data_IF_833247362098
#
_entry.id   IF_833247362098
#
_cell.length_a   1.000
_cell.length_b   1.000
_cell.length_c   1.000
_cell.angle_alpha   90.00
_cell.angle_beta   90.00
_cell.angle_gamma   90.00
#
_symmetry.space_group_name_H-M   'P 1'
#
loop_
_entity.id
_entity.type
_entity.pdbx_description
1 polymer ?
#
# COMPACT_ATOMS: atom_id res chain seq x y z
N UNK A 1 -8.86 -23.55 31.17
CA UNK A 1 -8.15 -24.99 30.68
C UNK A 1 -9.11 -26.23 29.44
N UNK A 2 -8.56 -25.12 27.98
CA UNK A 2 -8.75 -25.41 27.12
C UNK A 2 -8.02 -25.75 26.29
N UNK A 3 -8.02 -26.39 25.03
CA UNK A 3 -5.87 -26.67 24.36
C UNK A 3 -5.94 -26.41 23.12
N UNK A 4 -4.55 -25.55 23.50
CA UNK A 4 -3.94 -25.41 21.96
C UNK A 4 -4.35 -26.38 20.99
N UNK A 5 -4.83 -25.70 19.90
CA UNK A 5 -4.87 -26.24 18.59
C UNK A 5 -3.92 -25.27 17.65
N UNK A 6 -2.65 -25.60 17.65
CA UNK A 6 -2.06 -26.08 16.44
C UNK A 6 -2.47 -26.23 15.11
N UNK A 7 -3.26 -25.05 14.59
CA UNK A 7 -3.25 -25.24 13.11
C UNK A 7 -1.80 -25.84 12.50
N UNK A 8 -1.19 -26.99 12.45
CA UNK A 8 -0.36 -27.37 11.48
C UNK A 8 -1.09 -26.75 10.04
N UNK A 9 -1.21 -26.10 9.42
CA UNK A 9 -1.06 -25.54 8.09
C UNK A 9 -0.44 -26.70 7.63
N UNK A 10 -0.68 -27.54 6.86
CA UNK A 10 -0.17 -28.35 6.15
C UNK A 10 0.23 -27.11 4.72
N UNK A 11 1.01 -26.40 4.77
CA UNK A 11 1.71 -26.42 3.61
C UNK A 11 1.78 -27.33 2.48
N UNK A 12 1.52 -27.41 2.08
CA UNK A 12 1.38 -28.14 0.44
C UNK A 12 2.51 -27.19 -0.13
N UNK A 13 3.63 -27.34 0.27
CA UNK A 13 4.46 -26.60 -0.66
C UNK A 13 4.60 -27.31 -2.28
N UNK A 14 3.89 -27.32 -3.24
CA UNK A 14 4.05 -27.69 -4.37
C UNK A 14 5.00 -26.48 -4.86
N UNK A 15 5.94 -27.14 -4.65
CA UNK A 15 7.26 -26.55 -5.21
C UNK A 15 7.41 -27.03 -6.75
N UNK A 16 6.50 -26.25 -7.86
CA UNK A 16 6.78 -25.98 -9.02
C UNK A 16 8.68 -25.57 -9.51
N UNK A 17 9.45 -26.53 -8.96
CA UNK A 17 10.75 -25.88 -9.38
C UNK A 17 10.66 -26.32 -10.89
N UNK A 18 10.27 -25.80 -11.65
CA UNK A 18 10.92 -25.72 -12.92
C UNK A 18 12.49 -25.35 -13.08
N UNK A 19 13.19 -25.94 -12.63
CA UNK A 19 15.01 -26.40 -12.39
C UNK A 19 15.17 -25.74 -14.57
N UNK A 20 13.99 -24.97 -15.09
CA UNK A 20 15.47 -24.57 -16.30
C UNK A 20 16.88 -25.51 -16.30
N UNK A 21 16.97 -26.52 -16.95
CA UNK A 21 18.49 -27.07 -16.52
C UNK A 21 19.39 -26.17 -17.45
N UNK A 22 20.21 -25.85 -17.23
CA UNK A 22 20.89 -24.38 -17.12
C UNK A 22 21.46 -23.41 -16.76
N UNK A 23 20.89 -22.57 -15.27
CA UNK A 23 20.78 -21.52 -15.02
C UNK A 23 21.92 -21.95 -14.16
N UNK A 24 22.88 -20.89 -14.56
CA UNK A 24 23.99 -20.77 -13.79
C UNK A 24 24.32 -19.38 -12.30
N UNK A 25 22.99 -18.60 -12.03
CA UNK A 25 23.19 -17.60 -11.79
C UNK A 25 21.90 -17.77 -10.43
N UNK A 26 21.98 -17.66 -9.16
CA UNK A 26 21.11 -17.13 -8.10
C UNK A 26 20.98 -15.56 -8.07
N UNK A 27 19.23 -14.73 -7.93
CA UNK A 27 19.21 -13.29 -7.67
C UNK A 27 18.71 -13.60 -6.17
N UNK A 28 18.33 -12.27 -5.25
CA UNK A 28 17.42 -12.64 -3.92
C UNK A 28 17.46 -10.77 -4.56
N UNK A 29 15.89 -10.31 -4.65
CA UNK A 29 15.37 -9.38 -4.71
C UNK A 29 15.06 -8.96 -2.75
N UNK A 30 15.54 -7.81 -2.60
CA UNK A 30 15.37 -7.76 -1.20
C UNK A 30 15.85 -8.48 -0.22
N UNK A 31 15.13 -9.32 0.73
CA UNK A 31 16.20 -9.61 2.17
C UNK A 31 15.80 -11.36 1.91
N UNK A 32 14.52 -11.75 1.88
CA UNK A 32 14.07 -12.93 2.32
C UNK A 32 13.07 -14.01 1.18
N UNK A 33 13.38 -13.84 -0.14
CA UNK A 33 12.66 -14.87 -0.96
C UNK A 33 12.32 -13.83 -2.12
N UNK A 34 13.02 -14.75 -3.58
CA UNK A 34 12.70 -13.97 -5.08
C UNK A 34 10.94 -14.27 -5.17
N UNK A 35 11.13 -15.34 -4.98
CA UNK A 35 9.52 -15.56 -5.52
C UNK A 35 8.04 -14.53 -5.25
N UNK A 36 8.48 -14.17 -3.88
CA UNK A 36 7.44 -13.11 -3.50
C UNK A 36 8.16 -11.69 -3.46
N UNK A 37 8.92 -11.27 -3.57
CA UNK A 37 9.63 -9.79 -3.71
C UNK A 37 9.23 -9.12 -5.10
N UNK A 38 7.83 -8.14 -4.41
CA UNK A 38 7.30 -7.27 -5.86
C UNK A 38 8.47 -6.00 -5.29
N UNK A 39 8.07 -5.54 -6.62
CA UNK A 39 8.67 -4.13 -6.94
C UNK A 39 7.64 -3.37 -6.98
N UNK A 40 7.96 -1.94 -6.76
CA UNK A 40 7.38 -0.69 -7.01
C UNK A 40 8.26 0.70 -7.71
N UNK A 41 8.05 1.46 -7.92
CA UNK A 41 9.11 2.40 -8.38
C UNK A 41 10.11 3.28 -7.78
N UNK A 42 10.04 2.77 -6.18
CA UNK A 42 11.53 2.86 -5.44
C UNK A 42 12.73 2.31 -5.55
N UNK A 43 13.59 2.43 -6.22
CA UNK A 43 14.95 1.47 -5.48
C UNK A 43 14.91 0.62 -4.61
N UNK A 44 14.96 -0.81 -4.91
CA UNK A 44 15.84 -1.42 -3.76
C UNK A 44 16.78 -2.51 -4.17
N UNK A 45 17.40 -2.72 -2.84
CA UNK A 45 18.59 -3.81 -2.89
C UNK A 45 18.26 -5.15 -3.54
N UNK A 46 19.05 -5.65 -4.41
CA UNK A 46 19.22 -7.00 -4.83
C UNK A 46 20.45 -7.38 -5.16
N UNK A 47 20.48 -9.20 -5.08
CA UNK A 47 22.22 -9.41 -4.95
C UNK A 47 22.34 -10.90 -6.16
N UNK A 48 23.09 -10.63 -6.86
CA UNK A 48 23.05 -11.72 -7.73
C UNK A 48 24.31 -12.46 -7.45
N UNK A 49 24.46 -13.80 -7.13
CA UNK A 49 25.78 -14.12 -7.40
C UNK A 49 25.57 -15.81 -8.59
N UNK A 50 26.67 -16.41 -8.76
CA UNK A 50 26.83 -17.92 -9.14
C UNK A 50 26.65 -18.75 -8.19
N UNK A 51 25.89 -20.05 -8.70
CA UNK A 51 25.37 -21.08 -8.47
C UNK A 51 26.22 -21.67 -7.84
N UNK A 52 27.08 -22.47 -8.71
CA UNK A 52 28.80 -22.78 -8.50
C UNK A 52 30.05 -21.91 -8.61
N UNK A 53 30.95 -21.90 -8.02
CA UNK A 53 32.53 -21.34 -8.15
C UNK A 53 32.73 -21.72 -9.75
N UNK A 54 33.62 -20.67 -10.16
CA UNK A 54 33.93 -20.79 -11.58
C UNK A 54 35.52 -20.17 -11.41
N UNK A 55 36.40 -20.85 -12.38
CA UNK A 55 37.97 -20.59 -12.81
C UNK A 55 38.12 -19.10 -12.44
N UNK A 56 37.01 -18.66 -13.35
CA UNK A 56 37.43 -16.98 -13.48
C UNK A 56 36.12 -15.90 -13.58
N UNK A 57 36.59 -14.97 -12.54
CA UNK A 57 34.99 -14.05 -12.50
C UNK A 57 34.24 -13.89 -13.86
N UNK A 58 32.94 -14.08 -13.99
CA UNK A 58 31.79 -13.79 -15.00
C UNK A 58 31.38 -12.54 -14.96
N UNK A 59 31.79 -11.53 -16.36
CA UNK A 59 31.39 -10.21 -16.63
C UNK A 59 29.52 -10.96 -16.97
N UNK A 60 28.25 -10.48 -16.72
CA UNK A 60 27.36 -10.91 -16.82
C UNK A 60 26.16 -8.58 -16.93
N UNK A 61 25.48 -8.99 -18.11
CA UNK A 61 24.54 -7.95 -18.16
C UNK A 61 23.48 -8.37 -17.65
N UNK A 62 22.46 -7.65 -16.82
CA UNK A 62 21.57 -7.96 -16.22
C UNK A 62 20.57 -6.82 -17.07
N UNK A 63 19.34 -7.00 -17.49
CA UNK A 63 18.32 -6.73 -18.85
C UNK A 63 16.58 -7.09 -18.07
N UNK A 64 15.65 -5.61 -18.71
CA UNK A 64 14.65 -6.48 -18.47
C UNK A 64 14.04 -6.82 -19.92
N UNK A 65 13.35 -8.40 -19.55
CA UNK A 65 13.24 -8.77 -21.03
C UNK A 65 12.03 -9.77 -20.84
N UNK A 66 11.69 -9.56 -22.54
CA UNK A 66 12.15 -8.57 -23.47
C UNK A 66 11.41 -7.39 -23.34
N UNK A 67 12.51 -6.43 -23.89
CA UNK A 67 12.50 -4.84 -24.08
C UNK A 67 11.91 -4.57 -25.20
N UNK A 68 10.76 -4.99 -25.37
CA UNK A 68 10.34 -3.97 -26.31
C UNK A 68 9.43 -2.71 -26.57
N UNK A 69 9.67 -1.37 -26.93
CA UNK A 69 9.01 -0.42 -26.89
C UNK A 69 7.44 0.06 -26.71
N UNK A 70 6.95 -1.31 -26.86
CA UNK A 70 5.41 -1.88 -27.62
C UNK A 70 4.36 -2.12 -26.92
N UNK A 71 5.90 -2.96 -25.62
CA UNK A 71 4.78 -3.48 -24.18
C UNK A 71 4.63 -3.19 -22.91
N UNK A 72 3.74 -2.90 -22.37
CA UNK A 72 2.80 -1.80 -21.57
C UNK A 72 2.96 -2.58 -20.10
N UNK A 73 3.29 -3.99 -20.26
CA UNK A 73 3.66 -4.64 -19.16
C UNK A 73 5.04 -4.78 -18.31
N UNK A 74 5.21 -5.03 -17.11
CA UNK A 74 6.20 -5.41 -16.18
C UNK A 74 7.30 -4.56 -16.61
N UNK A 75 7.70 -3.63 -16.55
CA UNK A 75 9.12 -3.52 -16.87
C UNK A 75 10.16 -3.04 -15.58
N UNK A 76 11.56 -3.20 -15.43
CA UNK A 76 12.52 -2.94 -14.58
C UNK A 76 13.21 -1.65 -15.39
N UNK A 77 14.56 -0.84 -14.44
CA UNK A 77 15.74 -0.32 -14.64
C UNK A 77 15.99 -0.46 -13.30
N UNK A 78 17.33 -0.48 -13.74
CA UNK A 78 18.66 -1.03 -12.78
C UNK A 78 19.56 0.71 -12.48
N UNK A 79 20.03 0.68 -11.32
CA UNK A 79 20.85 1.94 -10.69
C UNK A 79 22.38 1.31 -9.99
N UNK A 80 23.38 1.94 -11.20
CA UNK A 80 24.64 1.96 -10.00
C UNK A 80 24.35 1.93 -9.20
N UNK A 81 24.82 1.15 -8.20
CA UNK A 81 25.09 1.51 -6.86
C UNK A 81 26.37 2.18 -6.33
N UNK A 82 26.54 3.56 -6.52
CA UNK A 82 28.10 4.25 -6.08
C UNK A 82 28.75 3.49 -5.03
N UNK A 83 29.71 2.91 -4.62
CA UNK A 83 30.25 2.35 -2.79
C UNK A 83 30.46 3.29 -2.27
N UNK A 84 29.70 4.07 -1.71
CA UNK A 84 29.48 5.03 -0.88
C UNK A 84 29.29 4.89 0.61
N UNK A 85 28.59 3.86 0.93
CA UNK A 85 27.79 3.63 2.12
C UNK A 85 26.91 4.45 2.86
N UNK A 86 25.97 5.41 1.03
CA UNK A 86 24.90 5.62 1.74
C UNK A 86 24.08 5.57 1.11
N UNK A 87 22.54 5.63 1.50
CA UNK A 87 21.30 4.95 1.26
C UNK A 87 20.85 5.44 -0.08
N UNK A 88 20.07 4.94 -0.89
CA UNK A 88 19.73 5.21 -2.13
C UNK A 88 18.69 6.01 -2.47
N UNK A 89 18.98 7.47 -2.15
CA UNK A 89 18.06 8.40 -2.46
C UNK A 89 17.47 8.92 -4.06
N UNK A 90 16.24 9.73 -3.90
CA UNK A 90 15.80 10.50 -5.86
C UNK A 90 17.08 11.13 -5.97
N UNK A 91 17.70 11.99 -5.25
CA UNK A 91 18.50 12.91 -6.03
C UNK A 91 20.13 12.54 -6.62
N UNK A 92 20.39 11.27 -6.17
CA UNK A 92 21.81 10.35 -6.26
C UNK A 92 21.76 9.89 -6.79
N UNK A 93 20.57 8.84 -7.58
CA UNK A 93 20.33 7.56 -9.08
C UNK A 93 20.63 8.29 -9.88
N UNK A 94 21.29 7.53 -11.01
CA UNK A 94 20.83 7.06 -12.29
C UNK A 94 20.12 5.77 -12.61
N UNK A 95 18.96 5.79 -13.13
CA UNK A 95 18.26 4.52 -14.02
C UNK A 95 19.09 4.30 -15.00
N UNK A 96 19.56 3.08 -15.50
CA UNK A 96 19.61 2.26 -16.75
C UNK A 96 18.27 1.10 -16.89
N UNK A 97 18.49 1.02 -18.29
CA UNK A 97 17.78 -0.29 -18.77
C UNK A 97 18.52 -1.43 -18.88
N UNK A 98 19.82 -1.83 -18.18
CA UNK A 98 20.64 -2.51 -18.31
C UNK A 98 21.89 -2.34 -16.94
N UNK A 99 22.38 -3.21 -16.33
CA UNK A 99 23.93 -3.18 -15.69
C UNK A 99 24.58 -4.23 -15.96
N UNK A 100 25.84 -3.83 -16.09
CA UNK A 100 26.88 -4.70 -16.33
C UNK A 100 27.02 -5.08 -14.86
N UNK A 101 27.74 -6.44 -14.50
CA UNK A 101 28.20 -6.84 -13.23
C UNK A 101 29.13 -7.26 -13.23
N UNK A 102 30.37 -7.95 -12.47
CA UNK A 102 31.26 -8.99 -12.39
C UNK A 102 30.85 -9.79 -11.26
N UNK A 103 30.83 -11.07 -11.41
CA UNK A 103 30.31 -12.12 -10.79
C UNK A 103 31.71 -12.82 -9.93
N UNK A 104 32.26 -12.71 -8.92
CA UNK A 104 33.26 -13.46 -8.36
C UNK A 104 33.17 -14.73 -8.48
N UNK A 105 34.51 -15.24 -9.21
CA UNK A 105 34.35 -16.89 -9.46
C UNK A 105 34.09 -17.62 -8.14
N UNK A 106 34.49 -17.26 -6.93
CA UNK A 106 33.82 -17.79 -5.47
C UNK A 106 32.75 -17.64 -5.35
N UNK A 107 31.65 -17.30 -5.77
CA UNK A 107 30.10 -17.24 -6.02
C UNK A 107 29.93 -16.56 -4.78
N UNK A 108 30.53 -15.07 -4.50
CA UNK A 108 30.22 -14.26 -3.69
C UNK A 108 28.91 -13.70 -4.06
N UNK A 109 28.09 -12.94 -3.51
CA UNK A 109 27.12 -12.09 -4.00
C UNK A 109 27.65 -10.91 -4.29
N UNK A 110 27.02 -10.08 -5.14
CA UNK A 110 26.90 -8.92 -5.55
C UNK A 110 25.84 -7.97 -5.63
N UNK A 111 25.68 -6.94 -4.91
CA UNK A 111 24.41 -6.26 -4.71
C UNK A 111 24.34 -5.21 -5.85
N UNK A 112 22.86 -4.88 -6.33
CA UNK A 112 22.92 -3.82 -7.11
C UNK A 112 21.27 -3.33 -6.92
N UNK A 113 20.54 -2.18 -7.29
CA UNK A 113 19.60 -1.78 -7.21
C UNK A 113 18.50 -1.97 -8.08
N UNK A 114 17.21 -2.47 -8.13
CA UNK A 114 16.21 -2.66 -8.96
C UNK A 114 14.95 -2.07 -8.96
N UNK A 115 14.36 -1.03 -9.73
CA UNK A 115 12.85 -0.64 -9.40
C UNK A 115 12.35 -0.92 -10.70
N UNK A 116 10.82 -0.85 -10.43
CA UNK A 116 9.96 -0.59 -11.62
C UNK A 116 10.59 0.19 -12.74
N UNK A 117 10.37 0.09 -13.84
CA UNK A 117 10.47 1.11 -14.72
C UNK A 117 8.86 1.92 -15.05
N UNK A 118 8.98 3.36 -14.11
CA UNK A 118 7.53 4.11 -14.44
C UNK A 118 6.46 4.21 -15.67
N UNK A 119 5.66 4.07 -15.59
CA UNK A 119 4.96 4.09 -16.37
C UNK A 119 4.41 2.26 -17.00
N UNK A 120 5.35 1.30 -16.61
CA UNK A 120 5.18 -0.19 -16.96
C UNK A 120 4.91 -1.07 -15.60
N UNK A 121 3.53 -0.97 -15.04
CA UNK A 121 3.46 -2.05 -13.67
C UNK A 121 3.10 -3.15 -14.56
N UNK A 122 3.55 -4.16 -13.96
CA UNK A 122 2.63 -5.53 -14.02
C UNK A 122 0.80 -5.19 -14.29
N UNK A 123 1.10 -6.15 -15.43
CA UNK A 123 -0.45 -6.78 -15.49
C UNK A 123 -1.05 -8.05 -14.93
N UNK A 124 -0.22 -8.87 -14.82
CA UNK A 124 0.13 -10.02 -14.25
C UNK A 124 1.38 -10.29 -13.10
N UNK A 125 1.28 -11.18 -12.43
CA UNK A 125 1.94 -11.94 -11.50
C UNK A 125 2.98 -12.30 -12.39
N UNK A 126 4.08 -12.12 -12.03
CA UNK A 126 5.32 -12.52 -12.17
C UNK A 126 5.83 -12.43 -14.02
N UNK A 127 5.26 -11.20 -14.22
CA UNK A 127 5.37 -11.08 -15.92
C UNK A 127 6.37 -9.95 -15.97
N UNK A 128 7.44 -9.59 -15.20
CA UNK A 128 8.76 -9.28 -15.35
C UNK A 128 9.72 -9.92 -15.01
N UNK A 129 10.40 -9.86 -16.02
CA UNK A 129 11.68 -10.66 -16.12
C UNK A 129 13.15 -10.33 -16.72
N UNK A 130 13.84 -10.39 -15.81
CA UNK A 130 14.99 -10.17 -15.46
C UNK A 130 16.21 -11.12 -16.22
N UNK A 131 16.58 -10.98 -17.09
CA UNK A 131 17.77 -11.63 -17.72
C UNK A 131 19.03 -11.20 -17.38
N UNK A 132 19.65 -12.57 -17.06
CA UNK A 132 20.82 -12.57 -16.67
C UNK A 132 21.79 -12.70 -18.34
N UNK A 133 22.63 -12.09 -18.25
CA UNK A 133 23.23 -12.10 -20.11
C UNK A 133 24.76 -12.43 -19.75
N UNK A 134 25.52 -13.05 -20.15
CA UNK A 134 27.13 -13.32 -20.43
C UNK A 134 27.49 -12.39 -21.05
N UNK A 135 29.03 -12.47 -21.60
CA UNK A 135 29.57 -11.59 -22.49
C UNK A 135 29.67 -11.98 -23.98
N UNK A 136 29.47 -13.23 -23.62
CA UNK A 136 28.90 -14.20 -26.07
C UNK A 136 27.45 -13.58 -26.05
N UNK A 137 26.56 -12.98 -25.41
CA UNK A 137 25.18 -12.48 -25.55
C UNK A 137 24.32 -13.89 -25.53
N UNK A 138 25.06 -15.03 -24.63
CA UNK A 138 24.14 -16.02 -23.74
C UNK A 138 23.23 -15.68 -22.75
N UNK A 139 21.87 -15.85 -22.39
CA UNK A 139 21.07 -16.09 -21.27
C UNK A 139 21.82 -17.56 -20.11
N UNK A 140 22.34 -16.51 -18.92
CA UNK A 140 22.72 -17.72 -18.50
C UNK A 140 21.94 -17.61 -16.61
N UNK A 141 20.72 -16.93 -17.04
CA UNK A 141 19.93 -17.07 -15.78
C UNK A 141 18.64 -16.15 -16.00
N UNK A 142 17.51 -16.29 -15.44
CA UNK A 142 16.08 -15.52 -15.31
C UNK A 142 15.77 -15.11 -14.35
N UNK A 143 14.82 -14.64 -13.66
CA UNK A 143 14.42 -14.23 -12.68
C UNK A 143 13.29 -13.34 -12.78
N UNK A 144 12.03 -14.18 -12.50
CA UNK A 144 10.85 -13.66 -12.57
C UNK A 144 10.18 -12.51 -11.47
N UNK A 145 9.47 -11.52 -11.06
CA UNK A 145 9.32 -10.75 -10.81
C UNK A 145 7.87 -9.65 -11.31
N UNK A 146 7.09 -8.75 -10.11
CA UNK A 146 5.92 -8.09 -10.66
C UNK A 146 6.11 -6.75 -9.80
N UNK A 147 5.74 -5.68 -10.96
CA UNK A 147 5.91 -4.49 -10.39
C UNK A 147 4.42 -4.04 -9.92
N UNK A 148 4.09 -3.82 -8.61
CA UNK A 148 3.21 -3.62 -8.51
C UNK A 148 2.56 -2.30 -7.82
N UNK A 149 1.85 -1.48 -8.27
CA UNK A 149 1.27 -0.33 -7.88
C UNK A 149 -0.61 -0.11 -7.36
N UNK A 150 -0.62 0.82 -6.80
CA UNK A 150 -2.21 1.09 -6.52
C UNK A 150 -2.68 2.05 -8.09
N UNK A 151 -3.46 1.30 -7.98
CA UNK A 151 -4.23 2.15 -9.88
C UNK A 151 -5.60 3.26 -9.00
N UNK A 152 -5.71 3.63 -9.96
CA UNK A 152 -7.27 4.31 -10.49
C UNK A 152 -7.93 3.23 -10.80
N UNK A 153 -9.30 2.97 -9.35
CA UNK A 153 -10.32 1.86 -9.52
C UNK A 153 -10.92 2.05 -11.11
N UNK A 154 -11.38 3.84 -11.48
CA UNK A 154 -12.13 3.35 -13.17
C UNK A 154 -11.02 2.48 -14.05
N UNK A 155 -9.81 2.39 -13.76
CA UNK A 155 -8.86 2.14 -14.87
C UNK A 155 -8.65 1.02 -15.13
N UNK A 156 -9.21 0.18 -13.70
CA UNK A 156 -8.55 -1.61 -13.61
C UNK A 156 -9.42 -2.21 -14.36
N UNK A 157 -8.64 -3.49 -15.06
CA UNK A 157 -9.31 -4.39 -15.79
C UNK A 157 -10.21 -5.17 -15.07
N UNK A 158 -10.82 -6.24 -15.51
CA UNK A 158 -12.01 -6.85 -14.83
C UNK A 158 -10.91 -7.80 -13.72
N UNK A 159 -9.73 -8.95 -14.30
CA UNK A 159 -8.85 -9.21 -13.65
C UNK A 159 -8.52 -8.65 -12.42
N UNK A 160 -7.81 -7.03 -12.24
CA UNK A 160 -6.93 -6.65 -11.16
C UNK A 160 -8.86 -6.85 -10.36
N UNK A 161 -10.10 -6.00 -11.07
CA UNK A 161 -11.05 -6.25 -9.81
C UNK A 161 -11.65 -7.23 -8.99
N UNK A 162 -11.65 -8.31 -10.15
CA UNK A 162 -11.86 -9.59 -9.68
C UNK A 162 -10.93 -9.87 -8.71
N UNK A 163 -9.08 -9.75 -8.15
CA UNK A 163 -8.43 -10.09 -8.28
C UNK A 163 -8.53 -9.06 -6.15
N UNK A 164 -8.81 -8.01 -5.99
CA UNK A 164 -9.18 -7.10 -5.35
C UNK A 164 -10.41 -7.94 -4.53
N UNK A 165 -11.43 -7.56 -5.43
CA UNK A 165 -12.73 -8.07 -4.17
C UNK A 165 -12.80 -9.35 -4.05
N UNK A 166 -12.33 -10.62 -4.85
CA UNK A 166 -12.36 -12.03 -4.35
C UNK A 166 -11.20 -12.11 -2.84
N UNK A 167 -10.08 -11.27 -2.90
CA UNK A 167 -9.08 -11.43 -1.94
C UNK A 167 -9.58 -10.69 -0.72
N UNK A 168 -10.35 -9.94 -1.00
CA UNK A 168 -11.19 -8.58 0.13
C UNK A 168 -12.52 -9.92 0.64
N UNK A 169 -13.11 -10.69 0.09
CA UNK A 169 -13.85 -11.34 0.45
C UNK A 169 -13.45 -12.74 1.38
N UNK A 170 -12.11 -12.87 0.84
CA UNK A 170 -11.71 -14.38 2.00
C UNK A 170 -11.49 -13.47 2.79
N UNK A 171 -10.78 -12.30 3.30
CA UNK A 171 -10.42 -11.69 4.31
C UNK A 171 -11.13 -11.22 5.24
N UNK A 172 -12.93 -10.92 4.66
CA UNK A 172 -13.68 -10.68 5.61
C UNK A 172 -14.67 -12.01 5.64
N UNK A 173 -14.32 -13.11 5.03
CA UNK A 173 -15.25 -14.23 5.65
C UNK A 173 -16.65 -13.94 5.33
N UNK A 174 -17.12 -13.40 3.94
CA UNK A 174 -18.19 -12.95 3.49
C UNK A 174 -19.30 -14.18 3.54
N UNK A 175 -18.78 -15.24 2.98
CA UNK A 175 -19.61 -16.47 2.86
C UNK A 175 -19.82 -17.10 4.21
N UNK A 176 -19.23 -17.11 5.16
CA UNK A 176 -20.00 -17.73 6.46
C UNK A 176 -19.92 -16.68 7.67
N UNK A 177 -19.86 -17.23 8.97
CA UNK A 177 -19.89 -16.18 10.23
C UNK A 177 -18.83 -14.87 10.16
N UNK A 178 -19.10 -14.28 9.56
CA UNK A 178 -18.13 -12.74 9.53
C UNK A 178 -17.77 -12.46 10.35
N UNK A 179 -18.74 -12.16 11.47
CA UNK A 179 -18.73 -11.64 13.21
C UNK A 179 -17.06 -11.71 13.52
N UNK A 180 -16.60 -12.58 13.42
CA UNK A 180 -15.05 -12.69 13.89
C UNK A 180 -14.14 -12.76 13.07
N UNK A 181 -14.29 -12.25 11.83
CA UNK A 181 -13.36 -11.95 10.16
C UNK A 181 -12.27 -10.74 10.84
N UNK A 182 -11.40 -10.93 10.50
CA UNK A 182 -9.91 -10.20 10.49
C UNK A 182 -10.62 -8.65 9.84
N UNK A 183 -11.33 -8.77 9.02
CA UNK A 183 -11.94 -7.65 8.21
C UNK A 183 -12.37 -6.60 9.25
N UNK A 184 -13.34 -8.07 10.00
CA UNK A 184 -14.47 -6.59 11.07
C UNK A 184 -13.89 -6.04 11.89
N UNK A 185 -12.55 -6.30 12.46
CA UNK A 185 -11.47 -5.64 13.08
C UNK A 185 -11.15 -4.00 12.97
N UNK A 186 -11.18 -4.46 11.38
CA UNK A 186 -10.83 -2.72 10.98
C UNK A 186 -12.22 -1.37 11.18
N UNK A 187 -13.22 -1.52 11.13
CA UNK A 187 -14.23 -0.43 11.56
C UNK A 187 -14.35 -0.36 12.92
N UNK A 188 -13.85 -1.49 13.71
CA UNK A 188 -13.63 -1.46 15.19
C UNK A 188 -12.90 -0.40 15.89
N UNK A 189 -11.47 -0.96 14.76
CA UNK A 189 -10.78 0.08 15.24
C UNK A 189 -10.37 1.36 14.93
N UNK A 190 -10.94 1.77 13.74
CA UNK A 190 -11.15 3.01 13.47
C UNK A 190 -12.09 4.04 13.87
N UNK A 191 -13.08 3.36 14.27
CA UNK A 191 -14.17 3.97 15.40
C UNK A 191 -13.78 4.62 16.91
N UNK A 192 -12.68 3.26 17.42
CA UNK A 192 -12.45 3.86 18.61
C UNK A 192 -10.80 4.69 18.28
N UNK A 193 -10.15 4.74 17.06
CA UNK A 193 -8.89 5.29 16.63
C UNK A 193 -9.45 6.80 16.54
N UNK A 194 -10.56 7.25 16.68
CA UNK A 194 -11.29 8.75 16.13
C UNK A 194 -9.93 10.12 17.07
N UNK A 195 -9.50 9.61 18.49
CA UNK A 195 -8.95 10.80 18.36
C UNK A 195 -7.19 10.64 18.48
N UNK A 196 -7.06 9.91 17.48
CA UNK A 196 -5.71 10.02 17.08
C UNK A 196 -5.33 10.05 15.02
N UNK A 197 -6.81 9.30 14.45
CA UNK A 197 -6.80 9.11 13.56
C UNK A 197 -7.76 10.35 12.20
N UNK A 198 -8.07 11.25 13.06
CA UNK A 198 -8.95 12.41 13.07
C UNK A 198 -9.01 13.54 13.58
N UNK A 199 -9.60 14.69 13.26
CA UNK A 199 -9.40 15.92 13.96
C UNK A 199 -7.94 16.72 13.87
N UNK A 200 -7.15 16.38 13.20
CA UNK A 200 -5.46 16.78 13.81
C UNK A 200 -4.43 16.42 12.84
N UNK A 201 -2.89 16.33 12.50
CA UNK A 201 -2.04 16.19 11.65
C UNK A 201 -2.14 15.09 11.20
N UNK A 202 -2.48 14.41 12.11
CA UNK A 202 -1.88 12.54 11.89
C UNK A 202 -3.06 12.26 11.38
N UNK A 203 -4.28 12.69 10.79
CA UNK A 203 -4.72 12.32 9.91
C UNK A 203 -4.48 11.40 8.41
N UNK A 204 -3.44 12.05 7.90
CA UNK A 204 -2.79 11.27 6.92
C UNK A 204 -1.81 10.18 6.88
N UNK A 205 -0.64 10.20 8.36
CA UNK A 205 -0.05 9.09 8.74
C UNK A 205 -0.49 8.22 8.96
N UNK A 206 -1.62 8.14 9.62
CA UNK A 206 -2.45 7.20 10.07
C UNK A 206 -3.09 6.59 9.52
N UNK A 207 -4.20 7.32 8.55
CA UNK A 207 -4.56 6.74 7.39
C UNK A 207 -4.01 5.94 6.38
N UNK A 208 -2.42 6.78 6.30
CA UNK A 208 -1.64 5.59 5.44
C UNK A 208 -0.52 4.22 6.13
N UNK A 209 -0.81 4.45 7.58
CA UNK A 209 -0.49 3.51 8.43
C UNK A 209 -2.05 1.88 7.81
N UNK A 210 -2.87 2.27 8.63
CA UNK A 210 -4.25 1.81 8.06
C UNK A 210 -4.20 1.27 7.18
N UNK A 211 -4.06 1.83 5.71
CA UNK A 211 -4.34 1.34 4.58
C UNK A 211 -2.94 0.37 4.37
N UNK A 212 -2.29 0.47 4.64
CA UNK A 212 -0.93 -0.62 4.46
C UNK A 212 -1.17 -1.54 5.63
N UNK A 213 -1.32 -1.65 6.62
CA UNK A 213 -2.04 -2.91 7.14
C UNK A 213 -3.03 -3.60 6.48
N UNK A 214 -3.97 -3.44 5.79
CA UNK A 214 -5.07 -4.50 5.29
C UNK A 214 -4.26 -4.71 3.96
N UNK A 215 -3.49 -3.45 3.29
CA UNK A 215 -3.29 -4.15 2.01
C UNK A 215 -2.00 -5.70 2.18
N UNK A 216 -1.81 -5.51 3.33
CA UNK A 216 -0.65 -6.30 3.44
C UNK A 216 -1.12 -7.80 4.18
N UNK A 217 -2.30 -8.02 5.12
CA UNK A 217 -3.25 -9.13 4.77
C UNK A 217 -3.93 -9.78 3.93
N UNK A 218 -4.71 -8.54 2.69
CA UNK A 218 -4.69 -8.47 1.26
C UNK A 218 -3.44 -9.38 1.05
N UNK A 219 -2.59 -9.49 1.41
CA UNK A 219 -1.02 -10.10 0.19
C UNK A 219 -0.46 -11.38 0.97
N UNK A 220 -1.24 -11.57 2.11
CA UNK A 220 -1.14 -13.34 2.42
C UNK A 220 -2.13 -13.98 1.54
N UNK A 221 -3.31 -13.19 1.09
CA UNK A 221 -4.05 -14.44 0.60
C UNK A 221 -3.47 -14.32 -0.45
N UNK A 222 -3.01 -13.03 -1.97
CA UNK A 222 -2.94 -12.73 -2.53
C UNK A 222 -1.97 -11.89 -2.94
N UNK A 223 -0.59 -12.10 -3.12
CA UNK A 223 0.97 -11.22 -2.74
C UNK A 223 0.62 -10.39 -4.06
N UNK A 224 -0.05 -10.19 -5.06
CA UNK A 224 -0.14 -9.42 -5.94
C UNK A 224 -0.92 -8.03 -5.67
N UNK A 225 -2.14 -8.82 -4.82
CA UNK A 225 -3.48 -7.58 -4.64
C UNK A 225 -2.75 -6.08 -4.26
N UNK A 226 -3.16 -5.01 -4.56
CA UNK A 226 -2.97 -3.57 -4.34
C UNK A 226 -4.55 -2.91 -3.62
N UNK A 227 -4.74 -2.22 -3.20
CA UNK A 227 -5.34 -1.17 -2.93
C UNK A 227 -5.63 -0.01 -3.79
N UNK A 228 -6.93 -0.23 -4.78
CA UNK A 228 -6.70 0.91 -5.31
C UNK A 228 -7.84 2.26 -4.95
N UNK A 229 -7.29 3.20 -5.72
CA UNK A 229 -7.69 4.71 -4.94
C UNK A 229 -9.22 4.92 -6.20
N UNK A 230 -9.90 5.73 -5.56
CA UNK A 230 -11.16 6.33 -6.67
C UNK A 230 -10.86 7.72 -6.31
N UNK A 231 -10.45 8.34 -7.60
CA UNK A 231 -10.73 9.70 -8.17
C UNK A 231 -11.89 9.97 -7.99
N UNK A 232 -11.88 10.55 -7.13
CA UNK A 232 -13.48 10.79 -6.10
C UNK A 232 -13.79 12.60 -6.63
N UNK A 233 -13.01 13.35 -7.30
CA UNK A 233 -12.78 14.60 -8.01
C UNK A 233 -13.35 14.50 -9.27
N UNK A 234 -13.67 13.21 -9.73
CA UNK A 234 -13.77 13.01 -11.13
C UNK A 234 -15.41 12.37 -10.92
N UNK A 235 -16.02 11.43 -12.25
CA UNK A 235 -16.70 11.21 -12.39
C UNK A 235 -17.04 9.84 -12.35
N UNK A 236 -17.10 8.60 -11.73
CA UNK A 236 -16.70 7.09 -11.18
C UNK A 236 -17.85 6.12 -12.01
N UNK A 237 -17.38 6.14 -13.27
CA UNK A 237 -18.25 4.88 -13.95
C UNK A 237 -18.25 3.47 -13.94
N UNK A 238 -17.04 3.43 -13.68
CA UNK A 238 -16.62 1.89 -13.44
C UNK A 238 -16.81 1.27 -12.13
N UNK A 239 -16.75 1.98 -11.39
CA UNK A 239 -16.63 1.53 -9.44
C UNK A 239 -17.95 0.98 -9.10
N UNK A 240 -18.78 2.04 -9.33
CA UNK A 240 -20.70 1.85 -8.81
C UNK A 240 -21.07 1.23 -9.41
N UNK A 241 -20.71 -0.27 -9.79
CA UNK A 241 -21.65 -1.71 -10.67
C UNK A 241 -21.54 -2.67 -9.95
N UNK A 242 -22.86 -3.80 -10.16
CA UNK A 242 -22.95 -4.52 -9.59
C UNK A 242 -21.97 -5.43 -9.52
N UNK A 243 -20.90 -5.61 -10.69
CA UNK A 243 -19.69 -6.30 -10.24
C UNK A 243 -18.48 -5.84 -9.76
N UNK A 244 -18.83 -4.82 -9.23
CA UNK A 244 -17.26 -4.15 -8.63
C UNK A 244 -17.72 -3.57 -7.18
N UNK A 245 -18.14 -2.47 -6.91
CA UNK A 245 -18.66 -1.83 -5.38
C UNK A 245 -19.91 -1.82 -5.18
N UNK A 246 -20.77 -2.37 -6.10
CA UNK A 246 -22.41 -2.33 -6.05
C UNK A 246 -22.80 -1.39 -6.34
N UNK A 247 -24.33 -1.08 -6.32
CA UNK A 247 -25.14 -0.05 -7.05
C UNK A 247 -26.32 0.17 -6.18
N UNK A 248 -26.74 1.58 -5.67
CA UNK A 248 -27.89 1.33 -4.79
C UNK A 248 -28.90 0.53 -5.06
N UNK A 249 -29.40 -0.22 -4.04
CA UNK A 249 -31.35 -0.54 -4.36
C UNK A 249 -32.08 0.30 -4.59
N UNK A 250 -32.59 1.10 -5.71
CA UNK A 250 -33.96 2.00 -5.48
C UNK A 250 -33.37 3.65 -5.57
N UNK A 251 -34.11 4.22 -5.54
CA UNK A 251 -33.75 5.84 -5.64
C UNK A 251 -33.71 6.39 -4.46
N UNK A 252 -33.11 5.75 -2.74
CA UNK A 252 -33.79 6.11 -1.80
C UNK A 252 -32.07 6.45 -1.54
N UNK A 253 -31.72 7.38 -0.61
CA UNK A 253 -30.35 7.88 0.13
C UNK A 253 -29.98 6.72 1.03
N UNK A 254 -30.49 5.83 1.58
CA UNK A 254 -30.33 4.94 2.69
C UNK A 254 -30.25 3.39 1.98
N UNK A 255 -30.23 3.32 0.29
CA UNK A 255 -30.33 1.96 -0.42
C UNK A 255 -29.57 1.58 0.07
N UNK A 256 -30.27 0.28 0.59
CA UNK A 256 -29.21 -1.31 0.59
C UNK A 256 -27.69 -1.51 -0.62
N UNK A 257 -27.16 -2.09 -0.66
CA UNK A 257 -26.18 -1.67 -2.05
C UNK A 257 -26.49 -2.97 -2.51
N UNK A 258 -26.90 -3.25 -3.78
CA UNK A 258 -26.65 -4.55 -4.47
C UNK A 258 -25.48 -4.47 -5.33
N UNK A 259 -25.60 -6.42 -5.70
CA UNK A 259 -24.47 -6.98 -6.37
C UNK A 259 -25.29 -8.04 -7.49
N UNK A 260 -24.71 -7.82 -8.32
CA UNK A 260 -24.76 -9.78 -9.09
C UNK A 260 -25.06 -10.76 -8.15
N UNK A 261 -25.95 -11.98 -8.71
CA UNK A 261 -25.93 -12.96 -8.33
C UNK A 261 -24.68 -13.89 -7.59
N UNK A 262 -23.56 -13.84 -8.47
CA UNK A 262 -22.47 -14.29 -8.75
C UNK A 262 -21.05 -13.76 -7.68
N UNK A 263 -21.32 -12.00 -7.48
CA UNK A 263 -21.00 -11.53 -6.53
C UNK A 263 -20.20 -11.74 -5.53
N UNK A 264 -19.02 -11.86 -5.03
CA UNK A 264 -18.42 -12.79 -3.71
C UNK A 264 -19.03 -11.58 -3.03
N UNK A 265 -19.36 -10.14 -3.01
CA UNK A 265 -20.02 -9.70 -1.66
C UNK A 265 -21.49 -9.46 -1.94
N UNK A 266 -22.15 -10.60 -2.44
CA UNK A 266 -23.27 -10.15 -2.41
C UNK A 266 -24.07 -10.32 -1.00
N UNK A 267 -23.58 -11.29 -0.16
CA UNK A 267 -23.85 -11.77 1.75
C UNK A 267 -22.94 -10.89 2.22
N UNK A 268 -22.47 -9.22 2.04
CA UNK A 268 -21.60 -9.17 2.94
C UNK A 268 -22.51 -8.20 4.06
N UNK A 269 -21.82 -8.42 5.38
CA UNK A 269 -22.43 -8.06 6.54
C UNK A 269 -21.25 -6.84 7.58
N UNK A 270 -21.44 -6.42 7.86
CA UNK A 270 -21.16 -6.30 9.44
C UNK A 270 -21.64 -5.90 10.66
N UNK A 271 -21.54 -6.28 12.02
CA UNK A 271 -22.56 -6.77 12.63
C UNK A 271 -24.10 -6.92 12.59
N UNK A 272 -23.86 -7.86 11.69
CA UNK A 272 -25.43 -8.42 10.90
C UNK A 272 -25.98 -8.12 9.70
N UNK A 273 -25.92 -6.78 9.85
CA UNK A 273 -26.22 -5.40 9.05
C UNK A 273 -25.75 -5.67 7.49
N UNK A 274 -26.33 -5.64 6.68
CA UNK A 274 -25.90 -5.34 5.18
C UNK A 274 -25.29 -4.02 4.80
N UNK A 275 -24.28 -3.92 3.94
CA UNK A 275 -23.99 -2.29 3.06
C UNK A 275 -25.53 -1.51 3.30
N UNK A 276 -24.94 -0.31 2.86
CA UNK A 276 -26.36 0.52 3.06
C UNK A 276 -25.70 1.98 2.95
N UNK A 277 -26.04 2.51 2.01
CA UNK A 277 -25.46 3.53 1.09
C UNK A 277 -25.66 4.07 0.21
N UNK A 278 -25.75 5.48 0.00
CA UNK A 278 -26.03 6.41 -1.28
C UNK A 278 -24.79 6.25 -2.60
N UNK A 279 -24.73 5.18 -2.65
CA UNK A 279 -23.69 4.79 -4.01
C UNK A 279 -23.95 5.54 -5.09
N UNK A 280 -22.96 6.88 -5.70
CA UNK A 280 -23.84 7.00 -6.70
C UNK A 280 -23.83 6.69 -8.58
N UNK A 281 -25.21 6.27 -8.33
CA UNK A 281 -25.72 5.70 -9.70
C UNK A 281 -25.94 6.55 -10.77
N UNK A 282 -24.86 5.79 -11.50
CA UNK A 282 -24.39 6.13 -13.19
C UNK A 282 -23.12 7.11 -12.77
N UNK A 283 -22.31 6.87 -11.62
CA UNK A 283 -21.38 6.87 -11.45
C UNK A 283 -20.87 8.99 -11.50
N UNK A 284 -21.81 9.41 -11.24
CA UNK A 284 -21.75 11.27 -10.83
C UNK A 284 -20.68 11.23 -9.78
N UNK A 285 -19.82 12.14 -9.99
CA UNK A 285 -18.81 12.93 -8.98
C UNK A 285 -19.65 13.19 -7.80
N UNK A 286 -19.41 13.37 -6.81
CA UNK A 286 -19.22 14.13 -5.26
C UNK A 286 -19.59 15.15 -5.31
N UNK A 287 -20.47 16.12 -5.43
CA UNK A 287 -20.19 17.55 -4.67
C UNK A 287 -19.59 18.46 -3.73
N UNK A 288 -19.18 18.90 -4.08
CA UNK A 288 -18.23 19.73 -2.92
C UNK A 288 -17.04 19.85 -2.49
N UNK A 289 -16.71 18.56 -3.11
CA UNK A 289 -14.96 17.83 -3.04
C UNK A 289 -14.41 19.02 -3.51
N UNK A 290 -13.39 19.28 -3.58
CA UNK A 290 -12.33 20.40 -3.41
C UNK A 290 -11.37 19.64 -4.64
N UNK A 291 -11.52 20.34 -5.86
CA UNK A 291 -10.54 19.30 -6.56
C UNK A 291 -9.06 18.86 -6.59
N UNK A 292 -8.33 17.67 -6.67
CA UNK A 292 -7.16 16.94 -6.46
C UNK A 292 -5.73 18.41 -6.38
N UNK A 293 -6.30 19.16 -7.64
CA UNK A 293 -5.00 19.81 -8.23
C UNK A 293 -5.10 21.26 -7.44
N UNK A 294 -6.18 21.62 -7.16
CA UNK A 294 -5.81 22.34 -5.65
C UNK A 294 -5.07 22.26 -4.24
N UNK A 295 -5.44 20.86 -3.86
CA UNK A 295 -5.09 20.58 -2.57
C UNK A 295 -3.75 20.23 -3.15
N UNK A 296 -3.26 20.13 -4.17
CA UNK A 296 -1.43 19.55 -4.40
C UNK A 296 -1.34 20.76 -4.78
N UNK A 297 -1.65 22.05 -5.20
CA UNK A 297 -0.93 23.09 -5.70
C UNK A 297 -1.06 23.77 -4.35
N UNK A 298 -1.47 23.91 -3.30
CA UNK A 298 -1.42 24.24 -2.12
C UNK A 298 0.15 24.72 -1.61
N UNK A 299 0.70 26.18 -2.53
CA UNK A 299 1.90 26.23 -1.28
C UNK A 299 1.83 26.34 -0.18
N UNK A 300 1.74 25.49 0.69
CA UNK A 300 1.39 26.13 2.15
C UNK A 300 1.89 24.74 3.07
N UNK A 301 1.87 25.32 4.43
CA UNK A 301 2.47 24.40 5.41
C UNK A 301 1.69 22.64 5.54
N UNK A 302 2.10 22.27 6.12
CA UNK A 302 1.12 20.75 6.86
C UNK A 302 0.41 20.92 7.28
N UNK A 303 -0.26 22.35 7.90
CA UNK A 303 -1.43 22.64 8.57
C UNK A 303 -2.65 22.52 7.52
N UNK A 304 -2.46 23.53 6.48
CA UNK A 304 -3.79 23.64 5.52
C UNK A 304 -3.82 22.65 4.56
N UNK A 305 -2.53 21.67 4.57
CA UNK A 305 -3.20 20.46 3.51
C UNK A 305 -3.66 19.67 4.76
N UNK A 306 -3.64 19.00 5.35
CA UNK A 306 -3.82 18.49 6.26
C UNK A 306 -5.89 18.30 6.58
N UNK A 307 -5.57 19.68 6.87
CA UNK A 307 -7.31 20.12 7.25
C UNK A 307 -7.99 20.68 6.01
N UNK A 308 -7.64 21.07 4.68
CA UNK A 308 -8.44 20.57 3.61
C UNK A 308 -8.89 18.95 2.94
N UNK A 309 -7.81 18.35 3.33
CA UNK A 309 -7.75 16.69 2.92
C UNK A 309 -8.99 16.44 3.96
N UNK A 310 -8.76 16.77 5.12
CA UNK A 310 -9.88 16.01 5.78
C UNK A 310 -10.89 16.39 5.83
N UNK A 311 -11.23 18.07 6.07
CA UNK A 311 -12.95 18.80 4.85
C UNK A 311 -13.09 18.29 3.98
N UNK A 312 -13.29 19.71 3.19
CA UNK A 312 -13.96 19.39 2.15
C UNK A 312 -13.13 18.74 0.62
N UNK A 313 -12.45 18.25 0.95
CA UNK A 313 -11.95 16.57 0.15
C UNK A 313 -11.98 15.19 0.25
N UNK A 314 -12.11 14.79 1.57
CA UNK A 314 -12.17 13.46 1.75
C UNK A 314 -14.06 13.74 2.56
N UNK A 315 -14.10 14.43 3.41
CA UNK A 315 -15.24 14.35 4.20
C UNK A 315 -16.39 14.15 3.07
N UNK A 316 -16.54 15.28 2.29
CA UNK A 316 -17.55 15.85 0.72
C UNK A 316 -17.50 14.40 0.46
N UNK A 317 -16.70 13.03 -0.10
CA UNK A 317 -16.86 12.40 -0.45
C UNK A 317 -17.52 11.07 0.06
N UNK A 318 -17.26 11.06 1.74
CA UNK A 318 -17.77 10.13 2.91
C UNK A 318 -19.35 10.75 2.46
N UNK A 319 -19.59 11.82 2.92
CA UNK A 319 -20.84 12.80 2.99
C UNK A 319 -22.05 12.58 1.72
N UNK A 320 -21.45 12.32 0.84
CA UNK A 320 -22.11 12.16 -0.17
C UNK A 320 -22.87 10.69 -0.33
N UNK A 321 -21.72 9.88 0.05
CA UNK A 321 -22.06 8.45 0.36
C UNK A 321 -22.95 8.09 1.22
N UNK A 322 -23.14 8.58 1.94
CA UNK A 322 -23.66 8.84 3.27
C UNK A 322 -23.80 7.72 3.98
N UNK A 323 -25.12 6.82 4.41
CA UNK A 323 -24.95 5.52 5.01
C UNK A 323 -24.17 4.72 6.54
N UNK A 324 -22.99 3.72 6.00
CA UNK A 324 -21.79 3.16 6.64
C UNK A 324 -20.97 4.19 6.44
N UNK A 325 -20.70 4.82 5.27
CA UNK A 325 -19.45 5.74 4.77
C UNK A 325 -19.51 7.20 5.78
N UNK A 326 -20.76 7.53 6.44
CA UNK A 326 -20.65 8.80 6.88
C UNK A 326 -20.75 8.86 8.33
N UNK A 327 -20.49 7.32 8.63
CA UNK A 327 -19.99 7.00 10.37
C UNK A 327 -18.82 6.79 10.95
N UNK A 328 -18.38 6.80 11.96
CA UNK A 328 -17.12 6.40 12.59
C UNK A 328 -16.52 4.96 12.35
N UNK A 329 -17.82 4.07 11.73
CA UNK A 329 -17.84 2.49 11.25
C UNK A 329 -17.71 2.59 9.64
N UNK A 330 -17.53 3.63 9.01
CA UNK A 330 -16.91 3.72 7.65
C UNK A 330 -16.57 2.33 6.95
N UNK A 331 -15.16 1.66 7.80
CA UNK A 331 -14.48 0.72 7.07
C UNK A 331 -15.43 -0.19 6.99
N UNK A 332 -16.42 -0.21 7.18
CA UNK A 332 -17.09 -1.09 6.94
C UNK A 332 -17.68 -1.79 5.98
N UNK A 333 -17.72 -0.42 4.69
CA UNK A 333 -18.03 -0.79 3.34
C UNK A 333 -16.72 -0.72 2.86
N UNK A 334 -16.26 -1.49 2.40
CA UNK A 334 -14.91 -1.21 1.29
C UNK A 334 -14.70 -0.28 0.67
N UNK A 335 -15.56 0.60 0.05
CA UNK A 335 -15.08 2.20 -0.55
C UNK A 335 -14.52 3.01 -0.06
N UNK A 336 -14.51 2.83 1.80
CA UNK A 336 -13.40 3.50 2.62
C UNK A 336 -12.23 3.54 2.01
N UNK A 337 -11.86 2.07 1.73
CA UNK A 337 -10.58 2.04 1.56
C UNK A 337 -10.12 2.43 0.31
N UNK A 338 -10.94 2.60 -0.91
CA UNK A 338 -10.94 3.56 -2.09
C UNK A 338 -10.20 5.05 -1.99
N UNK A 339 -11.08 5.46 -1.09
CA UNK A 339 -11.23 7.18 -0.47
C UNK A 339 -10.03 7.32 -0.16
N UNK A 340 -9.54 6.79 1.04
CA UNK A 340 -8.32 7.10 1.59
C UNK A 340 -6.96 6.35 0.84
N UNK A 341 -7.14 5.38 -0.08
CA UNK A 341 -6.30 5.15 -0.64
C UNK A 341 -6.03 6.55 -2.18
N UNK A 342 -7.19 7.44 -2.25
CA UNK A 342 -6.86 8.90 -3.01
C UNK A 342 -6.09 9.63 -1.91
N UNK A 343 -7.12 9.79 -0.93
CA UNK A 343 -6.32 10.81 0.10
C UNK A 343 -5.42 10.96 0.37
N UNK A 344 -4.60 9.68 0.30
CA UNK A 344 -2.94 9.31 0.56
C UNK A 344 -2.12 9.50 -0.42
N UNK A 345 -2.80 8.49 -1.73
CA UNK A 345 -2.24 9.07 -3.10
C UNK A 345 -2.21 10.97 -3.50
N UNK A 346 -3.28 11.69 -3.22
CA UNK A 346 -3.32 12.74 -3.39
C UNK A 346 -1.75 13.94 -2.21
N UNK A 347 -1.56 13.05 -1.23
CA UNK A 347 -0.57 13.76 -0.21
C UNK A 347 0.57 13.34 -0.42
N UNK A 348 0.68 11.85 -1.01
CA UNK A 348 2.22 11.70 -1.83
C UNK A 348 2.64 12.64 -3.04
N UNK A 349 1.52 13.06 -4.13
CA UNK A 349 2.04 13.86 -5.00
C UNK A 349 1.99 15.36 -4.42
N UNK A 350 1.21 15.65 -3.00
CA UNK A 350 2.02 17.05 -2.76
C UNK A 350 3.26 16.97 -2.09
N UNK A 351 3.67 15.87 -1.40
CA UNK A 351 4.92 15.87 -0.65
C UNK A 351 5.82 15.29 -2.02
N UNK A 352 5.92 14.95 -3.46
CA UNK A 352 6.10 15.22 -4.11
C UNK A 352 7.11 16.20 -4.81
N UNK A 353 5.66 17.46 -5.18
CA UNK A 353 5.43 18.36 -5.70
C UNK A 353 6.60 19.67 -4.79
N UNK A 354 6.46 19.60 -3.99
CA UNK A 354 6.80 20.21 -3.13
C UNK A 354 8.64 19.75 -2.14
N UNK A 355 8.94 18.24 -2.43
CA UNK A 355 9.94 17.58 -1.86
C UNK A 355 9.95 17.71 -0.05
N UNK A 356 8.76 17.34 0.11
CA UNK A 356 8.40 17.48 1.59
C UNK A 356 8.08 16.10 1.80
N UNK A 357 9.69 15.57 2.08
CA UNK A 357 9.97 13.77 2.47
C UNK A 357 10.48 13.78 3.76
N UNK A 358 11.35 14.93 4.31
CA UNK A 358 11.73 15.01 5.61
C UNK A 358 11.06 14.63 6.50
N UNK A 359 11.20 13.64 7.68
CA UNK A 359 10.36 13.74 8.78
C UNK A 359 10.39 14.44 9.96
N UNK A 360 12.12 15.40 9.90
CA UNK A 360 12.16 16.08 10.79
C UNK A 360 12.03 17.66 10.31
N UNK A 361 11.39 17.96 9.24
CA UNK A 361 11.12 19.60 8.97
C UNK A 361 9.44 19.39 9.40
N UNK A 362 9.58 20.43 9.89
CA UNK A 362 8.10 21.15 10.19
C UNK A 362 7.12 21.54 8.86
N UNK A 363 7.82 22.13 7.58
CA UNK A 363 6.97 22.09 6.33
C UNK A 363 6.65 20.99 5.89
N UNK A 364 7.02 19.30 6.49
CA UNK A 364 6.82 18.51 5.46
C UNK A 364 5.48 18.01 6.79
N UNK A 365 5.49 17.87 7.84
CA UNK A 365 4.82 17.36 8.86
C UNK A 365 4.61 18.33 9.88
N UNK A 366 3.86 18.59 10.67
CA UNK A 366 3.91 19.35 12.36
C UNK A 366 2.58 18.80 13.40
N UNK A 367 2.66 18.90 14.44
CA UNK A 367 3.74 19.03 15.10
C UNK A 367 5.37 17.57 15.37
N UNK A 368 6.21 18.41 15.85
CA UNK A 368 7.58 17.65 15.65
C UNK A 368 7.82 17.28 17.36
N UNK A 369 8.09 16.06 17.15
CA UNK A 369 8.86 15.42 18.58
C UNK A 369 7.72 14.70 19.22
N UNK A 370 7.74 14.61 20.69
CA UNK A 370 6.68 13.75 21.26
C UNK A 370 5.67 14.53 22.20
N UNK A 371 4.82 13.82 22.36
CA UNK A 371 3.27 14.56 23.19
C UNK A 371 3.81 14.75 24.33
N UNK A 372 3.74 15.39 24.98
CA UNK A 372 3.94 15.88 26.37
C UNK A 372 2.71 16.15 27.21
N UNK A 373 2.75 15.22 28.49
CA UNK A 373 1.14 15.05 29.33
C UNK A 373 1.23 16.69 30.24
N UNK A 374 2.26 17.50 30.69
CA UNK A 374 2.51 18.90 31.57
C UNK A 374 2.52 19.72 30.79
N UNK A 375 1.58 20.32 29.78
CA UNK A 375 1.72 21.59 29.46
C UNK A 375 0.60 21.73 28.02
N UNK A 376 -0.36 20.95 28.28
CA UNK A 376 -1.49 20.77 27.28
C UNK A 376 -2.10 21.98 26.40
N UNK A 377 -2.03 21.54 25.23
CA UNK A 377 -3.46 22.17 24.23
C UNK A 377 -3.83 21.49 24.53
N UNK A 378 -5.25 21.30 24.36
CA UNK A 378 -6.20 20.34 24.52
C UNK A 378 -6.70 20.06 22.97
N UNK A 379 -6.09 20.73 21.78
CA UNK A 379 -5.98 21.09 20.67
C UNK A 379 -5.39 19.91 19.85
N UNK A 380 -4.14 19.07 20.40
CA UNK A 380 -3.17 18.45 19.77
C UNK A 380 -2.85 16.99 21.08
N UNK A 381 -4.03 15.78 21.11
CA UNK A 381 -3.61 14.76 21.85
C UNK A 381 -2.21 14.20 21.35
N UNK A 382 -2.54 12.94 22.01
CA UNK A 382 -1.22 11.86 21.82
C UNK A 382 -1.65 11.07 20.49
N UNK A 383 -0.67 10.56 19.45
CA UNK A 383 -0.46 10.31 18.15
C UNK A 383 -0.53 10.88 17.21
N UNK A 384 -0.59 12.69 17.51
CA UNK A 384 -0.18 13.74 16.53
C UNK A 384 1.24 14.22 16.87
N UNK A 385 1.86 13.64 16.80
CA UNK A 385 3.22 14.38 17.10
C UNK A 385 4.33 13.35 16.49
N UNK A 386 4.96 13.94 15.94
CA UNK A 386 6.18 13.06 14.62
C UNK A 386 6.31 12.11 15.28
N UNK A 387 7.05 11.75 16.80
CA UNK A 387 7.73 10.81 17.03
C UNK A 387 6.68 10.00 18.10
N UNK A 388 4.99 10.43 18.27
CA UNK A 388 4.75 9.81 18.84
C UNK A 388 4.42 8.25 17.80
N UNK A 389 4.12 7.04 18.78
CA UNK A 389 3.18 5.99 18.40
C UNK A 389 1.98 6.17 17.70
N UNK A 390 0.97 5.08 17.32
CA UNK A 390 -0.12 5.26 16.72
C UNK A 390 -0.94 4.04 16.71
N UNK A 391 -1.87 4.28 18.05
CA UNK A 391 -3.03 3.29 17.93
C UNK A 391 -3.71 2.53 16.67
N UNK A 392 -4.00 1.32 16.60
CA UNK A 392 -3.78 0.18 17.39
C UNK A 392 -2.67 -0.85 17.50
N UNK A 393 -1.68 0.15 16.92
CA UNK A 393 -0.43 -0.70 16.59
C UNK A 393 0.38 -0.63 17.92
N UNK A 394 0.60 0.51 18.29
CA UNK A 394 1.29 0.21 19.94
C UNK A 394 0.92 0.00 20.96
N UNK A 395 -0.35 -0.73 20.81
CA UNK A 395 -0.93 -1.21 22.13
C UNK A 395 -2.09 -0.36 23.37
N UNK A 396 -1.43 1.02 23.25
CA UNK A 396 -1.79 2.19 24.06
C UNK A 396 -2.93 2.03 24.38
N UNK A 397 -4.50 1.36 24.71
CA UNK A 397 -5.32 1.91 25.86
C UNK A 397 -5.76 2.77 26.22
N UNK A 398 -5.15 3.70 26.62
CA UNK A 398 -4.95 5.19 27.31
C UNK A 398 -6.15 5.80 26.51
N UNK A 399 -7.45 6.72 27.50
CA UNK A 399 -8.63 7.40 27.01
C UNK A 399 -7.85 8.82 26.18
N UNK A 400 -6.57 8.90 25.96
CA UNK A 400 -5.76 9.95 25.35
C UNK A 400 -5.91 9.47 23.75
N UNK A 401 -5.82 8.08 23.49
CA UNK A 401 -5.34 7.81 22.54
C UNK A 401 -6.91 6.97 21.53
N UNK A 402 -7.58 6.65 22.21
CA UNK A 402 -9.08 6.09 22.10
C UNK A 402 -10.06 6.85 22.62
N UNK A 403 -11.18 6.94 21.68
CA UNK A 403 -12.33 8.03 21.94
C UNK A 403 -13.55 6.84 22.16
N UNK A 404 -13.41 5.53 22.17
CA UNK A 404 -14.72 4.41 22.78
C UNK A 404 -13.74 3.01 23.29
N UNK A 405 -13.70 2.74 24.35
CA UNK A 405 -13.49 1.15 24.65
C UNK A 405 -13.73 0.47 23.33
N UNK A 406 -12.75 -0.67 22.89
CA UNK A 406 -13.32 -1.84 22.22
C UNK A 406 -14.73 -2.30 22.53
N UNK A 407 -14.63 -2.77 23.86
CA UNK A 407 -16.28 -3.52 24.36
C UNK A 407 -16.87 -2.69 23.70
N UNK A 408 -17.33 -1.57 24.24
CA UNK A 408 -18.48 -0.53 24.14
C UNK A 408 -18.61 -0.98 22.80
N UNK A 409 -17.85 -1.76 21.36
CA UNK A 409 -17.95 -1.68 20.06
C UNK A 409 -18.32 -3.22 19.99
N UNK A 410 -18.11 -4.07 21.36
CA UNK A 410 -18.89 -5.51 20.73
C UNK A 410 -20.11 -6.08 20.03
N UNK A 411 -20.87 -5.28 19.96
CA UNK A 411 -22.26 -4.96 18.82
C UNK A 411 -21.62 -5.20 17.40
N UNK A 412 -20.54 -5.05 17.09
CA UNK A 412 -20.28 -5.43 15.66
C UNK A 412 -19.60 -6.55 15.30
N UNK A 413 -19.40 -7.19 16.74
CA UNK A 413 -18.59 -9.09 16.71
C UNK A 413 -17.86 -9.15 17.74
N UNK A 414 -18.17 -10.29 18.17
CA UNK A 414 -17.35 -10.11 19.64
C UNK A 414 -15.48 -10.53 19.20
N UNK A 415 -15.10 -9.49 19.58
CA UNK A 415 -13.51 -9.70 18.71
C UNK A 415 -12.68 -10.43 20.77
N UNK A 416 -12.68 -11.53 20.14
CA UNK A 416 -11.73 -12.38 21.32
C UNK A 416 -10.22 -11.72 21.29
N UNK A 417 -9.54 -10.99 20.73
CA UNK A 417 -8.24 -10.39 20.45
C UNK A 417 -8.49 -8.82 20.00
N UNK A 418 -8.02 -8.44 20.86
CA UNK A 418 -8.26 -6.98 21.06
C UNK A 418 -7.37 -5.50 19.87
N UNK A 419 -6.54 -6.31 18.96
CA UNK A 419 -5.47 -5.67 18.08
C UNK A 419 -5.46 -5.88 16.43
N UNK A 420 -4.87 -5.14 15.89
CA UNK A 420 -4.47 -5.23 14.46
C UNK A 420 -3.21 -4.83 14.81
N UNK A 421 -2.27 -5.93 14.14
CA UNK A 421 -0.29 -5.99 14.60
C UNK A 421 -0.67 -5.35 12.97
N UNK A 422 0.53 -4.68 13.26
CA UNK A 422 1.23 -3.72 12.26
C UNK A 422 2.20 -5.10 11.58
N UNK A 423 1.24 -5.21 10.32
CA UNK A 423 2.41 -6.17 9.60
C UNK A 423 3.56 -6.28 9.08
N UNK A 424 4.21 -7.09 9.45
CA UNK A 424 5.76 -7.28 9.09
C UNK A 424 6.27 -8.27 7.71
N UNK A 425 6.08 -7.02 6.59
CA UNK A 425 6.73 -7.69 5.60
C UNK A 425 8.15 -7.79 5.44
N UNK A 426 8.99 -8.71 5.12
CA UNK A 426 10.38 -8.47 5.43
C UNK A 426 10.54 -7.54 3.97
N UNK A 427 11.58 -6.51 4.35
CA UNK A 427 12.09 -5.35 3.43
C UNK A 427 11.20 -4.06 3.63
N UNK A 428 10.29 -4.02 4.01
CA UNK A 428 9.29 -2.93 3.49
C UNK A 428 8.34 -2.45 4.70
N UNK A 429 8.40 -2.78 6.06
CA UNK A 429 7.77 -2.60 6.82
C UNK A 429 8.27 -1.45 7.43
N UNK A 430 7.95 -0.20 8.63
CA UNK A 430 8.03 0.45 9.46
C UNK A 430 8.39 -0.65 11.18
N UNK A 431 8.84 0.02 12.58
CA UNK A 431 8.89 -0.75 13.55
C UNK A 431 6.99 -1.33 13.73
N UNK A 432 6.84 -2.70 14.62
CA UNK A 432 5.75 -3.34 14.87
C UNK A 432 4.49 -2.10 15.83
N UNK A 433 5.51 -0.85 16.19
CA UNK A 433 4.78 0.03 16.57
C UNK A 433 5.07 1.19 15.47
N UNK A 434 4.18 1.48 14.71
CA UNK A 434 5.11 2.56 13.74
C UNK A 434 4.61 4.15 14.90
N UNK A 435 5.99 5.07 13.89
CA UNK A 435 5.89 6.45 14.29
C UNK A 435 5.02 7.04 13.56
N UNK A 436 4.37 8.15 14.26
CA UNK A 436 3.84 9.03 12.68
C UNK A 436 4.89 9.54 11.73
N UNK A 437 6.00 9.61 12.07
CA UNK A 437 7.28 9.67 11.43
C UNK A 437 7.79 9.43 10.20
N UNK A 438 7.76 7.65 10.21
CA UNK A 438 7.85 6.99 9.88
C UNK A 438 7.13 6.47 8.51
N UNK A 439 5.76 7.41 8.73
CA UNK A 439 4.31 7.05 7.25
C UNK A 439 5.16 8.54 6.79
N UNK A 440 6.28 9.48 6.62
CA UNK A 440 6.11 10.60 5.91
C UNK A 440 7.02 10.23 4.70
N UNK A 441 8.28 9.24 4.67
CA UNK A 441 9.46 9.34 3.22
C UNK A 441 8.76 8.18 2.87
N UNK A 442 7.43 7.92 2.46
CA UNK A 442 7.26 6.13 1.95
C UNK A 442 7.70 5.51 1.08
N UNK A 443 8.24 6.68 0.31
CA UNK A 443 9.62 5.35 -0.61
C UNK A 443 10.51 5.68 -0.69
N UNK A 444 11.16 6.23 0.69
CA UNK A 444 12.62 6.33 0.98
C UNK A 444 13.06 7.34 0.07
N UNK A 445 12.30 8.12 -0.24
CA UNK A 445 12.83 9.53 -1.01
C UNK A 445 14.23 9.96 -0.85
N UNK A 446 14.49 10.43 0.57
CA UNK A 446 15.31 10.95 0.78
C UNK A 446 16.10 10.05 1.54
N UNK A 447 16.08 8.90 1.84
CA UNK A 447 16.68 7.99 3.12
C UNK A 447 16.66 7.88 3.87
N UNK A 448 15.34 8.47 4.99
CA UNK A 448 15.39 8.63 5.76
C UNK A 448 14.82 8.19 6.92
N UNK A 449 13.37 6.91 6.20
CA UNK A 449 12.91 6.14 6.65
C UNK A 449 13.24 4.93 5.59
N UNK A 450 13.23 3.70 6.02
CA UNK A 450 12.65 2.50 5.30
C UNK A 450 11.67 2.56 4.25
N UNK A 451 11.68 2.68 3.04
CA UNK A 451 10.65 2.41 2.29
C UNK A 451 9.45 1.44 2.91
N UNK A 452 7.87 1.63 2.37
CA UNK A 452 7.05 1.21 3.18
C UNK A 452 6.44 0.09 1.76
N UNK A 453 7.52 -0.12 1.13
CA UNK A 453 6.77 -0.98 -0.08
C UNK A 453 5.50 -0.85 -1.00
N UNK A 454 4.99 -0.06 -1.26
CA UNK A 454 3.98 0.31 -2.03
C UNK A 454 4.16 2.06 -3.05
N UNK A 455 3.70 2.00 -3.90
CA UNK A 455 3.69 3.45 -4.86
C UNK A 455 2.24 3.42 -5.66
N UNK A 456 1.65 4.48 -6.30
CA UNK A 456 0.57 4.74 -7.06
C UNK A 456 0.96 5.15 -8.88
N UNK A 457 0.50 4.40 -9.16
CA UNK A 457 0.18 4.50 -10.77
C UNK A 457 1.23 5.66 -11.47
N UNK A 458 0.50 6.90 -11.10
CA UNK A 458 1.33 8.64 -11.39
C UNK A 458 1.82 9.14 -10.25
N UNK A 459 2.67 8.32 -9.49
CA UNK A 459 3.54 9.12 -8.53
C UNK A 459 4.80 8.58 -8.77
N UNK A 460 5.74 9.41 -9.83
CA UNK A 460 7.26 8.54 -9.72
C UNK A 460 8.39 8.46 -8.73
N UNK A 461 8.96 7.35 -8.49
CA UNK A 461 10.26 7.91 -7.56
C UNK A 461 10.83 9.50 -8.09
N UNK A 462 11.29 9.76 -9.24
CA UNK A 462 12.36 10.56 -9.67
C UNK A 462 11.53 11.66 -10.40
N UNK A 463 11.70 13.05 -10.24
CA UNK A 463 11.35 14.18 -10.89
C UNK A 463 12.14 13.88 -12.90
N UNK A 464 11.28 13.77 -13.91
CA UNK A 464 12.27 13.35 -15.29
C UNK A 464 13.36 14.56 -15.17
N UNK A 465 14.25 14.66 -15.75
CA UNK A 465 15.20 15.63 -15.86
C UNK A 465 15.17 17.08 -16.56
N UNK A 466 13.62 17.24 -16.79
CA UNK A 466 13.18 18.20 -17.12
C UNK A 466 12.31 19.35 -16.42
N UNK A 467 12.37 19.06 -14.88
CA UNK A 467 11.41 19.45 -13.70
C UNK A 467 12.49 19.74 -13.13
N UNK A 468 13.50 20.19 -12.82
CA UNK A 468 14.50 20.69 -11.83
C UNK A 468 15.12 21.98 -12.09
#
# INVERSE_FOLDING_TARGET
MLQIRRIIGLIFLFFLSATIHGQTVDMIIGEKDAEKAHLCWNPIVARVALTEPKNADVKVTLISSPRTDDRKNGQVVFFAKKNTGKDSTSKNFTSSKSIEIVLPKNGDWVEFLVAGDFGYPSTNPNDVRIAVVNGDGIEIGIFNTSVRVRKNAEKLTSTEWQRFINTLAILHDVNNDSSNSLYVKYPVVHNAAWNMAHGGPAFLPWHRAFLLALERELQVIDSFVTIPYWKFDTASKNIFTLMAMGTPAGESLDGKVEFSANHPWKNWRVGGTKLVDSRPGNGSQPVGVIPEDLIIGSNGDYSTLWSNMEGSHHGDAHDRLNGWLARGISPSDPVFFLIHAQVDRVWAKWQFNNSLFDPTSSKGYAPLGTWESSGKSRNRPKGHWSNDTMWPWDGDESNETQRFSLRDLNWLGHLEEDRIEFPIISNFAPNLSPLVADMIDYMSFHGKNKSLGYCYDDVPFRRGKNND
#
